data_IF_848700275006
#
_entry.id   IF_848700275006
#
_cell.length_a   1.000
_cell.length_b   1.000
_cell.length_c   1.000
_cell.angle_alpha   90.00
_cell.angle_beta   90.00
_cell.angle_gamma   90.00
#
_symmetry.space_group_name_H-M   'P 1'
#
loop_
_entity.id
_entity.type
_entity.pdbx_description
1 polymer ?
#
# COMPACT_ATOMS: atom_id res chain seq x y z
N UNK A 1 -1.07 1.88 19.40
CA UNK A 1 0.07 2.04 18.39
C UNK A 1 0.30 3.46 17.65
N UNK A 2 1.76 3.27 17.80
CA UNK A 2 2.52 4.61 17.23
C UNK A 2 3.28 4.16 15.74
N UNK A 3 3.49 5.69 15.18
CA UNK A 3 4.22 5.75 13.87
C UNK A 3 5.37 4.38 13.66
N UNK A 4 5.76 4.55 14.45
CA UNK A 4 7.26 3.63 14.69
C UNK A 4 6.83 2.41 15.27
N UNK A 5 6.01 1.69 15.82
CA UNK A 5 5.37 0.64 15.84
C UNK A 5 5.23 -0.28 14.44
N UNK A 6 4.27 0.21 13.86
CA UNK A 6 3.86 0.34 12.58
C UNK A 6 5.08 -0.02 11.47
N UNK A 7 6.13 0.79 11.46
CA UNK A 7 7.55 0.67 10.40
C UNK A 7 8.14 -0.88 10.92
N UNK A 8 8.09 -0.91 12.31
CA UNK A 8 8.76 -2.24 12.90
C UNK A 8 7.77 -3.19 12.33
N UNK A 9 6.94 -3.20 11.95
CA UNK A 9 5.73 -4.22 11.18
C UNK A 9 6.06 -4.58 10.30
N UNK A 10 6.40 -3.34 9.42
CA UNK A 10 6.67 -3.33 8.02
C UNK A 10 8.04 -4.18 7.81
N UNK A 11 9.15 -3.71 8.58
CA UNK A 11 9.77 -4.46 8.50
C UNK A 11 10.41 -5.63 8.26
N UNK A 12 9.59 -6.31 10.26
CA UNK A 12 9.27 -7.30 10.13
C UNK A 12 8.84 -8.83 9.16
N UNK A 13 7.85 -7.51 8.87
CA UNK A 13 7.08 -8.37 7.39
C UNK A 13 8.04 -8.91 6.25
N UNK A 14 8.84 -8.15 5.84
CA UNK A 14 9.46 -8.13 4.76
C UNK A 14 10.66 -8.93 4.78
N UNK A 15 11.68 -8.98 6.23
CA UNK A 15 12.77 -9.60 6.66
C UNK A 15 12.07 -11.21 6.68
N UNK A 16 10.93 -11.58 7.08
CA UNK A 16 10.16 -12.99 7.12
C UNK A 16 9.77 -12.92 5.39
N UNK A 17 9.93 -12.90 4.70
CA UNK A 17 9.49 -12.80 3.39
C UNK A 17 7.64 -13.07 3.20
N UNK A 18 6.75 -12.46 4.26
CA UNK A 18 5.41 -12.40 4.58
C UNK A 18 5.23 -11.29 3.45
N UNK A 19 5.52 -10.36 3.10
CA UNK A 19 4.91 -9.70 2.17
C UNK A 19 5.20 -10.64 0.40
N UNK A 20 5.44 -11.05 0.93
CA UNK A 20 5.08 -12.03 -0.74
C UNK A 20 4.15 -11.69 -1.62
N UNK A 21 3.10 -11.38 -1.65
CA UNK A 21 1.78 -10.70 -2.48
C UNK A 21 2.50 -10.25 -3.94
N UNK A 22 2.77 -10.88 -5.07
CA UNK A 22 2.70 -9.89 -5.89
C UNK A 22 2.36 -8.23 -5.88
N UNK A 23 3.53 -7.32 -6.34
CA UNK A 23 3.16 -6.40 -6.47
C UNK A 23 2.06 -5.32 -6.61
N UNK A 24 1.67 -6.34 -8.19
CA UNK A 24 0.18 -6.24 -8.62
C UNK A 24 -1.11 -6.33 -7.91
N UNK A 25 -1.04 -7.64 -7.10
CA UNK A 25 -2.10 -8.38 -6.35
C UNK A 25 -2.19 -7.22 -5.15
N UNK A 26 -1.20 -6.85 -4.55
CA UNK A 26 -1.30 -5.94 -3.59
C UNK A 26 -1.74 -4.18 -4.19
N UNK A 27 -1.65 -4.03 -4.86
CA UNK A 27 -1.95 -2.71 -6.05
C UNK A 27 -3.18 -3.03 -6.34
N UNK A 28 -3.73 -3.90 -6.60
CA UNK A 28 -5.23 -3.89 -6.91
C UNK A 28 -5.83 -4.68 -5.80
N UNK A 29 -5.68 -5.27 -4.82
CA UNK A 29 -6.45 -5.06 -3.72
C UNK A 29 -6.21 -4.05 -2.86
N UNK A 30 -5.23 -3.20 -3.00
CA UNK A 30 -5.28 -1.69 -1.86
C UNK A 30 -6.19 -1.15 -2.97
N UNK A 31 -6.46 -0.66 -4.36
CA UNK A 31 -7.51 -0.02 -4.81
C UNK A 31 -8.91 -0.59 -4.90
N UNK A 32 -9.00 -2.10 -4.51
CA UNK A 32 -10.48 -2.43 -4.42
C UNK A 32 -10.94 -1.79 -2.79
N UNK A 33 -9.87 -2.00 -1.94
CA UNK A 33 -10.30 -1.67 -0.76
C UNK A 33 -10.71 -0.33 -0.37
N UNK A 34 -9.61 0.82 -1.30
CA UNK A 34 -10.16 2.06 -1.14
C UNK A 34 -11.47 2.43 -1.75
N UNK A 35 -11.88 2.19 -2.87
CA UNK A 35 -12.67 2.64 -3.43
C UNK A 35 -14.15 2.07 -2.60
N UNK A 36 -13.93 0.58 -1.96
CA UNK A 36 -15.17 0.28 -1.13
C UNK A 36 -15.16 1.58 -0.13
N UNK A 37 -14.02 2.00 0.47
CA UNK A 37 -14.54 3.27 1.58
C UNK A 37 -14.04 4.53 1.09
N UNK A 38 -14.10 4.82 -0.20
CA UNK A 38 -13.82 6.30 -0.41
C UNK A 38 -14.50 7.34 -0.25
N UNK A 39 -16.07 6.96 0.09
CA UNK A 39 -16.97 8.04 0.60
C UNK A 39 -16.65 8.18 2.03
N UNK A 40 -15.96 7.28 2.41
CA UNK A 40 -15.74 7.58 4.08
C UNK A 40 -14.38 8.36 4.73
N UNK A 41 -13.64 8.72 4.05
CA UNK A 41 -12.64 9.19 3.99
C UNK A 41 -12.82 11.12 3.82
N UNK A 42 -12.08 11.58 4.45
CA UNK A 42 -12.69 13.28 4.84
C UNK A 42 -11.16 13.93 4.33
N UNK A 43 -11.00 14.76 3.45
CA UNK A 43 -9.95 15.95 3.20
C UNK A 43 -7.84 15.03 3.16
N UNK A 44 -7.47 14.85 4.40
CA UNK A 44 -6.17 14.83 3.95
C UNK A 44 -5.89 13.50 4.13
N UNK A 45 -6.54 12.15 4.74
CA UNK A 45 -6.45 11.38 4.57
C UNK A 45 -6.50 10.07 3.33
N UNK A 46 -8.15 11.16 2.55
CA UNK A 46 -7.51 10.25 1.45
C UNK A 46 -6.77 10.70 0.22
N UNK A 47 -5.96 11.91 0.39
CA UNK A 47 -5.00 12.27 -0.14
C UNK A 47 -3.72 12.03 0.01
N UNK A 48 -3.62 11.37 1.51
CA UNK A 48 -2.36 10.33 1.75
C UNK A 48 -2.68 8.78 1.29
N UNK A 49 -3.74 8.01 1.38
CA UNK A 49 -4.15 6.90 1.14
C UNK A 49 -4.00 6.90 -1.03
N UNK A 50 -4.23 7.94 -1.89
CA UNK A 50 -4.28 8.13 -2.83
C UNK A 50 -2.87 8.16 -3.03
N UNK A 51 -1.59 8.94 -2.62
CA UNK A 51 -0.30 8.97 -2.86
C UNK A 51 0.26 7.73 -2.57
N UNK A 52 0.07 7.17 -1.04
CA UNK A 52 0.15 5.96 -1.32
C UNK A 52 0.46 4.64 -2.25
N UNK A 53 -0.98 4.57 -2.49
CA UNK A 53 -1.54 4.10 -4.19
C UNK A 53 -0.56 4.33 -4.82
N UNK A 54 -0.79 5.32 -5.30
CA UNK A 54 -0.25 5.95 -6.79
C UNK A 54 1.86 5.64 -6.39
N UNK A 55 2.40 5.69 -5.46
CA UNK A 55 3.05 5.22 -5.14
C UNK A 55 3.92 3.40 -5.70
N UNK A 56 2.92 2.77 -4.72
CA UNK A 56 3.06 1.19 -4.72
C UNK A 56 2.79 0.92 -6.35
N UNK A 57 2.19 1.48 -7.54
CA UNK A 57 1.80 1.40 -8.39
C UNK A 57 3.06 1.76 -9.38
N UNK A 58 3.80 2.95 -9.01
CA UNK A 58 4.79 3.14 -9.85
C UNK A 58 6.05 2.38 -9.64
N UNK A 59 5.89 1.37 -8.24
CA UNK A 59 7.04 0.66 -7.87
C UNK A 59 6.63 -1.01 -9.00
N UNK A 60 5.38 -1.23 -8.68
CA UNK A 60 5.05 -2.18 -9.76
C UNK A 60 5.18 -2.05 -11.25
N UNK A 61 4.76 -0.79 -11.40
CA UNK A 61 5.27 -0.40 -12.81
C UNK A 61 6.42 -0.39 -13.55
N UNK A 62 7.41 -0.20 -12.59
CA UNK A 62 8.81 -0.37 -13.26
C UNK A 62 9.59 -1.85 -12.91
N UNK A 63 8.90 -2.99 -11.97
CA UNK A 63 8.92 -4.17 -12.51
C UNK A 63 8.27 -5.01 -13.57
N UNK A 64 7.45 -4.19 -14.33
CA UNK A 64 6.81 -4.52 -15.75
C UNK A 64 7.47 -4.38 -16.93
N UNK A 65 7.82 -3.37 -16.75
CA UNK A 65 9.15 -2.80 -17.65
C UNK A 65 10.51 -3.32 -17.62
N UNK A 66 10.90 -4.20 -16.43
CA UNK A 66 12.15 -4.80 -16.78
C UNK A 66 12.12 -6.63 -17.33
#
# INVERSE_FOLDING_TARGET
MKPFDVITIFERLNVEGRAGIPIDEACAGFAGWLADRWESFEGDDLALLTSVGATLWREGFAQRQK
#
